data_IF_075620296294
#
_entry.id   IF_075620296294
#
_cell.length_a   1.000
_cell.length_b   1.000
_cell.length_c   1.000
_cell.angle_alpha   90.00
_cell.angle_beta   90.00
_cell.angle_gamma   90.00
#
_symmetry.space_group_name_H-M   'P 1'
#
loop_
_entity.id
_entity.type
_entity.pdbx_description
1 polymer ?
#
# COMPACT_ATOMS: atom_id res chain seq x y z
N UNK A 1 16.98 7.29 5.93
CA UNK A 1 15.35 7.37 5.16
C UNK A 1 14.41 5.87 5.35
N UNK A 2 12.69 6.51 4.81
CA UNK A 2 11.70 5.73 5.41
C UNK A 2 12.20 4.11 4.97
N UNK A 3 12.75 3.94 3.56
CA UNK A 3 13.05 2.84 2.74
C UNK A 3 13.27 1.47 3.82
N UNK A 4 14.78 1.95 3.98
CA UNK A 4 14.99 0.92 4.92
C UNK A 4 14.24 -0.08 5.79
N UNK A 5 13.06 0.59 6.78
CA UNK A 5 12.30 0.19 7.84
C UNK A 5 11.12 -0.28 6.49
N UNK A 6 10.91 -0.03 5.59
CA UNK A 6 9.98 -0.60 4.34
C UNK A 6 10.61 -2.10 4.15
N UNK A 7 11.53 -1.97 3.43
CA UNK A 7 11.88 -3.11 3.20
C UNK A 7 12.05 -4.54 4.07
N UNK A 8 12.45 -4.21 5.24
CA UNK A 8 12.63 -4.86 6.62
C UNK A 8 11.38 -5.15 6.41
N UNK A 9 10.25 -4.64 7.05
CA UNK A 9 9.16 -4.92 6.74
C UNK A 9 8.53 -6.23 5.86
N UNK A 10 9.17 -5.73 4.05
CA UNK A 10 8.72 -6.49 3.56
C UNK A 10 9.24 -8.00 3.27
N UNK A 11 10.59 -7.93 3.70
CA UNK A 11 11.50 -9.47 4.39
C UNK A 11 10.78 -10.41 5.84
N UNK A 12 10.55 -9.62 6.49
CA UNK A 12 10.08 -9.98 7.37
C UNK A 12 8.54 -10.71 7.17
N UNK A 13 7.90 -9.99 6.53
CA UNK A 13 5.95 -10.54 6.22
C UNK A 13 6.10 -11.62 5.01
N UNK A 14 7.26 -11.43 4.33
CA UNK A 14 7.08 -12.31 3.72
C UNK A 14 7.44 -14.11 4.26
N UNK A 15 8.14 -13.97 4.93
CA UNK A 15 8.41 -14.86 5.86
C UNK A 15 7.25 -15.63 6.62
N UNK A 16 6.05 -14.40 7.62
CA UNK A 16 5.07 -15.16 7.69
C UNK A 16 3.75 -15.26 6.99
N UNK A 17 4.12 -14.97 6.03
CA UNK A 17 2.79 -15.31 4.73
C UNK A 17 3.34 -16.80 4.08
N UNK A 18 4.25 -17.67 4.16
CA UNK A 18 4.45 -18.59 3.94
C UNK A 18 3.68 -19.44 5.24
N UNK A 19 3.59 -19.18 6.23
CA UNK A 19 3.15 -20.13 7.18
C UNK A 19 1.31 -20.24 7.11
N UNK A 20 0.76 -19.22 6.57
CA UNK A 20 -0.21 -18.78 6.65
C UNK A 20 -1.10 -20.06 5.75
N UNK A 21 -2.00 -20.72 6.38
CA UNK A 21 -2.85 -21.60 4.86
C UNK A 21 -3.70 -21.17 4.02
N UNK A 22 -4.10 -21.48 3.35
CA UNK A 22 -5.06 -20.89 2.38
C UNK A 22 -6.06 -20.45 2.65
N UNK A 23 -6.80 -21.40 3.54
CA UNK A 23 -8.29 -21.79 3.83
C UNK A 23 -7.86 -20.18 5.89
N UNK A 24 -7.02 -20.10 5.78
CA UNK A 24 -7.17 -19.45 6.81
C UNK A 24 -6.97 -17.66 5.90
N UNK A 25 -5.89 -17.63 4.71
CA UNK A 25 -5.90 -16.59 4.15
C UNK A 25 -7.46 -15.72 3.38
N UNK A 26 -8.06 -17.18 2.71
CA UNK A 26 -9.70 -16.78 1.97
C UNK A 26 -10.63 -16.79 3.38
N UNK A 27 -10.52 -17.22 4.29
CA UNK A 27 -11.91 -17.07 5.55
C UNK A 27 -11.90 -15.76 6.07
N UNK A 28 -13.40 -15.41 6.15
CA UNK A 28 -14.13 -14.24 6.16
C UNK A 28 -15.11 -14.51 7.36
N UNK A 29 -14.67 -13.97 8.84
CA UNK A 29 -15.68 -13.07 9.94
C UNK A 29 -16.95 -13.22 9.52
N UNK A 30 -17.41 -12.60 8.35
CA UNK A 30 -18.54 -12.54 7.64
C UNK A 30 -18.33 -11.76 6.15
N UNK A 31 -19.38 -12.02 5.56
CA UNK A 31 -19.45 -11.30 4.22
C UNK A 31 -19.10 -10.11 3.77
N UNK A 32 -19.55 -9.39 4.61
CA UNK A 32 -19.05 -7.92 5.19
C UNK A 32 -17.47 -7.50 5.09
N UNK A 33 -17.02 -8.16 5.98
CA UNK A 33 -15.89 -8.09 6.90
C UNK A 33 -14.33 -8.87 5.23
N UNK A 34 -13.78 -7.78 5.35
CA UNK A 34 -12.47 -8.51 4.48
C UNK A 34 -11.95 -9.51 4.90
N UNK A 35 -11.45 -10.32 4.50
CA UNK A 35 -10.61 -11.75 4.85
C UNK A 35 -8.81 -11.38 4.38
N UNK A 36 -7.87 -12.11 5.77
CA UNK A 36 -6.52 -11.49 5.14
C UNK A 36 -6.40 -11.55 4.19
N UNK A 37 -6.68 -12.16 2.98
CA UNK A 37 -6.05 -12.10 1.67
C UNK A 37 -6.83 -10.69 0.95
N UNK A 38 -8.04 -10.36 1.21
CA UNK A 38 -8.85 -8.76 0.83
C UNK A 38 -7.77 -7.89 1.23
N UNK A 39 -7.37 -7.99 2.68
CA UNK A 39 -6.54 -6.80 3.32
C UNK A 39 -5.40 -6.80 2.57
N UNK A 40 -4.55 -7.63 1.91
CA UNK A 40 -3.32 -7.82 1.50
C UNK A 40 -3.54 -7.62 0.06
N UNK A 41 -5.01 -7.46 -0.30
CA UNK A 41 -5.05 -6.73 -2.23
C UNK A 41 -5.66 -5.23 -1.71
N UNK A 42 -6.05 -4.79 -0.29
CA UNK A 42 -5.85 -3.23 0.13
C UNK A 42 -4.81 -2.89 0.08
N UNK A 43 -3.89 -3.49 0.47
CA UNK A 43 -2.38 -2.84 0.76
C UNK A 43 -1.18 -2.89 -1.26
N UNK A 44 -1.96 -3.51 -1.53
CA UNK A 44 -1.90 -3.63 -2.99
C UNK A 44 -2.06 -2.43 -3.59
N UNK A 45 -3.44 -2.28 -3.42
CA UNK A 45 -4.55 -0.86 -4.03
C UNK A 45 -4.03 0.13 -3.25
N UNK A 46 -3.25 0.48 -2.30
CA UNK A 46 -2.74 1.52 -1.06
C UNK A 46 -1.10 1.66 -2.37
N UNK A 47 -0.28 0.35 -2.39
CA UNK A 47 0.76 0.77 -2.76
C UNK A 47 0.48 1.41 -4.38
N UNK A 48 -0.02 1.00 -5.27
CA UNK A 48 -0.56 1.21 -6.21
C UNK A 48 -1.12 3.15 -6.33
N UNK A 49 -1.77 3.21 -5.69
CA UNK A 49 -1.94 4.66 -5.74
C UNK A 49 -0.74 5.77 -4.93
N UNK A 50 -0.18 4.80 -4.07
CA UNK A 50 0.95 5.60 -3.37
C UNK A 50 2.59 5.79 -4.28
N UNK A 51 2.38 4.72 -5.19
CA UNK A 51 3.53 5.09 -6.68
C UNK A 51 3.17 5.99 -7.42
N UNK A 52 1.78 5.93 -7.88
CA UNK A 52 1.24 7.53 -8.27
C UNK A 52 1.73 8.61 -7.93
N UNK A 53 1.23 8.77 -6.50
CA UNK A 53 1.73 9.99 -5.62
C UNK A 53 3.17 10.07 -5.43
N UNK A 54 3.70 9.43 -5.53
CA UNK A 54 5.21 9.89 -5.25
C UNK A 54 6.20 9.81 -6.54
N UNK A 55 5.81 9.46 -7.67
CA UNK A 55 6.00 9.62 -9.00
C UNK A 55 5.55 11.09 -9.85
N UNK A 56 4.18 11.30 -9.63
CA UNK A 56 3.73 12.33 -10.00
C UNK A 56 4.25 13.59 -9.42
N UNK A 57 4.34 13.53 -7.92
CA UNK A 57 4.58 14.82 -7.35
C UNK A 57 6.08 15.11 -7.49
N UNK A 58 6.72 14.08 -7.87
CA UNK A 58 8.68 14.88 -8.68
C UNK A 58 8.06 15.62 -9.04
N UNK A 59 7.29 15.78 -9.94
CA UNK A 59 7.48 16.54 -11.23
C UNK A 59 6.49 17.16 -11.50
N UNK A 60 5.33 17.51 -10.39
CA UNK A 60 3.73 18.20 -10.59
C UNK A 60 3.40 18.41 -9.15
N UNK A 61 3.26 19.53 -8.79
CA UNK A 61 2.38 19.30 -7.58
C UNK A 61 0.99 19.63 -7.12
N UNK A 62 0.30 19.14 -6.35
CA UNK A 62 -1.15 19.45 -5.79
C UNK A 62 -2.09 18.75 -6.60
N UNK A 63 -1.65 17.70 -7.54
CA UNK A 63 -2.31 16.79 -8.11
C UNK A 63 -3.31 16.00 -7.13
N UNK A 64 -4.79 16.03 -7.22
CA UNK A 64 -5.30 15.56 -6.64
C UNK A 64 -5.16 13.79 -7.04
N UNK A 65 -5.04 13.19 -6.26
CA UNK A 65 -4.78 11.48 -6.07
C UNK A 65 -5.25 10.95 -4.83
N UNK A 66 -6.76 10.37 -5.48
CA UNK A 66 -7.45 9.75 -4.50
C UNK A 66 -8.55 8.30 -4.89
N UNK A 67 -8.23 7.44 -4.00
CA UNK A 67 -9.34 5.81 -4.24
C UNK A 67 -10.11 5.93 -3.42
N UNK A 68 -10.89 5.13 -3.65
CA UNK A 68 -11.95 4.45 -2.13
C UNK A 68 -11.66 2.92 -2.30
N UNK A 69 -11.15 2.63 -1.10
CA UNK A 69 -10.83 1.67 -0.60
C UNK A 69 -12.02 -0.05 -1.21
N UNK A 70 -13.24 0.31 -0.69
CA UNK A 70 -14.31 -0.71 -0.60
C UNK A 70 -14.42 -1.40 -1.99
N UNK A 71 -14.81 0.24 -2.98
CA UNK A 71 -14.95 0.09 -4.19
C UNK A 71 -13.49 -1.13 -4.77
N UNK A 72 -12.21 -0.41 -4.78
CA UNK A 72 -11.18 -1.38 -5.25
C UNK A 72 -11.36 -2.70 -4.85
N UNK A 73 -11.33 -2.47 -3.50
CA UNK A 73 -11.15 -4.44 -3.30
C UNK A 73 -12.15 -5.37 -3.82
N UNK A 74 -13.66 -4.65 -3.91
CA UNK A 74 -14.69 -5.32 -4.27
C UNK A 74 -14.01 -5.80 -6.38
N UNK A 75 -13.77 -4.17 -6.73
CA UNK A 75 -13.62 -4.10 -7.89
C UNK A 75 -11.76 -5.22 -8.66
N UNK A 76 -11.28 -5.14 -7.66
CA UNK A 76 -9.94 -6.44 -8.09
C UNK A 76 -10.07 -7.91 -7.59
N UNK A 77 -11.38 -8.18 -6.75
CA UNK A 77 -11.39 -8.98 -6.62
C UNK A 77 -10.52 -9.89 -6.19
N UNK A 78 -10.04 -9.24 -5.04
CA UNK A 78 -8.84 -10.32 -4.63
C UNK A 78 -9.20 -11.58 -3.76
N UNK A 79 -10.66 -11.88 -3.16
CA UNK A 79 -10.77 -13.28 -2.52
C UNK A 79 -10.94 -14.38 -3.61
N UNK A 80 -11.13 -14.16 -4.50
CA UNK A 80 -11.09 -15.43 -6.17
C UNK A 80 -9.69 -15.22 -6.41
N UNK A 81 -8.66 -14.28 -6.29
CA UNK A 81 -7.58 -14.66 -6.62
C UNK A 81 -6.83 -15.95 -5.98
N UNK A 82 -5.49 -16.05 -6.73
CA UNK A 82 -4.73 -17.40 -5.69
C UNK A 82 -3.87 -16.61 -5.01
N UNK A 83 -3.74 -16.91 -3.27
CA UNK A 83 -3.09 -16.17 -2.47
C UNK A 83 -1.53 -15.77 -2.89
N UNK A 84 -0.98 -16.59 -3.47
CA UNK A 84 0.32 -16.42 -3.83
C UNK A 84 0.81 -15.30 -5.18
N UNK A 85 -0.50 -15.31 -5.58
CA UNK A 85 -0.55 -14.24 -6.81
C UNK A 85 -0.81 -12.69 -6.40
N UNK A 86 -1.46 -12.73 -5.38
CA UNK A 86 -1.36 -11.27 -4.61
C UNK A 86 0.09 -11.22 -3.75
N UNK A 87 0.48 -12.01 -2.99
CA UNK A 87 1.50 -11.96 -2.63
C UNK A 87 2.71 -11.36 -3.44
N UNK A 88 2.95 -12.06 -4.17
CA UNK A 88 3.32 -11.70 -5.35
C UNK A 88 3.30 -10.09 -5.43
N UNK A 89 1.99 -9.62 -5.77
CA UNK A 89 2.22 -8.54 -6.23
C UNK A 89 2.48 -7.86 -5.39
N UNK A 90 1.54 -7.66 -4.06
CA UNK A 90 2.47 -7.32 -2.87
C UNK A 90 3.82 -6.84 -2.91
N UNK A 91 4.49 -7.71 -2.59
CA UNK A 91 6.33 -8.14 -3.35
C UNK A 91 6.49 -6.76 -4.09
N UNK A 92 5.98 -6.91 -5.31
CA UNK A 92 6.27 -6.18 -6.22
C UNK A 92 6.74 -4.95 -6.09
N UNK A 93 5.35 -4.43 -5.79
CA UNK A 93 4.78 -3.05 -5.20
C UNK A 93 5.35 -2.42 -4.33
N UNK A 94 5.71 -3.44 -3.24
CA UNK A 94 6.33 -2.60 -2.40
C UNK A 94 7.83 -2.14 -2.62
N UNK A 95 8.38 -3.06 -3.28
CA UNK A 95 10.21 -3.11 -3.37
C UNK A 95 10.05 -2.17 -4.20
N UNK A 96 9.57 -1.60 -5.61
CA UNK A 96 9.05 -0.62 -6.36
C UNK A 96 8.99 0.54 -5.30
N UNK A 97 8.00 0.94 -4.48
CA UNK A 97 7.96 1.79 -3.67
C UNK A 97 9.73 2.18 -2.79
N UNK A 98 10.51 1.09 -2.59
CA UNK A 98 12.01 0.83 -1.68
C UNK A 98 12.53 1.89 -2.69
N UNK A 99 12.62 1.41 -4.25
CA UNK A 99 13.36 1.98 -5.35
C UNK A 99 12.83 3.02 -5.81
N UNK A 100 11.40 3.62 -5.91
CA UNK A 100 11.46 5.07 -5.52
C UNK A 100 11.56 6.09 -4.70
N UNK A 101 11.59 5.32 -3.38
CA UNK A 101 12.29 6.60 -1.73
C UNK A 101 13.39 6.56 -1.87
N UNK A 102 14.23 5.37 -2.02
CA UNK A 102 15.57 5.58 -2.18
C UNK A 102 16.26 6.29 -3.01
N UNK A 103 15.41 6.65 -4.22
CA UNK A 103 16.10 7.35 -5.95
C UNK A 103 15.40 8.86 -5.27
N UNK A 104 14.70 9.37 -4.61
CA UNK A 104 13.82 10.30 -4.52
C UNK A 104 15.07 11.63 -3.93
N UNK A 105 15.31 12.66 -4.75
CA UNK A 105 15.98 13.65 -4.18
C UNK A 105 15.56 14.39 -2.68
N UNK A 106 16.40 14.85 -2.12
CA UNK A 106 15.74 15.50 -0.73
C UNK A 106 15.22 16.75 -1.02
N UNK A 107 15.25 17.62 -2.44
CA UNK A 107 15.01 18.81 -2.17
C UNK A 107 13.40 18.57 -2.87
N UNK A 108 12.74 17.48 -3.34
CA UNK A 108 11.24 17.03 -3.68
C UNK A 108 10.72 16.65 -2.82
N UNK A 109 11.62 16.00 -1.66
CA UNK A 109 10.51 15.95 -0.24
C UNK A 109 9.30 17.09 0.26
N UNK A 110 9.11 18.11 -0.16
CA UNK A 110 8.47 19.17 0.71
C UNK A 110 7.45 19.60 -0.45
N UNK A 111 7.55 18.63 -1.98
CA UNK A 111 6.86 19.14 -2.47
C UNK A 111 5.15 18.37 -2.21
N UNK A 112 3.97 18.81 -2.72
CA UNK A 112 3.13 18.61 -1.77
C UNK A 112 1.69 18.33 -2.93
N UNK A 113 1.37 16.78 -2.52
CA UNK A 113 0.27 16.03 -3.06
C UNK A 113 -1.44 16.41 -2.39
N UNK A 114 -2.17 16.25 -3.66
CA UNK A 114 -3.69 16.81 -2.64
C UNK A 114 -4.60 15.36 -2.59
N UNK A 115 -4.81 14.81 -1.24
CA UNK A 115 -5.74 13.50 -0.98
C UNK A 115 -6.95 13.66 -0.46
N UNK A 116 -7.39 14.80 -0.63
CA UNK A 116 -8.93 15.48 -0.40
C UNK A 116 -9.43 14.36 -0.90
N UNK A 117 -10.49 13.75 -0.01
CA UNK A 117 -12.00 12.98 -0.83
C UNK A 117 -12.96 13.96 -0.46
N UNK A 118 -13.08 14.62 0.74
CA UNK A 118 -14.42 15.48 1.12
C UNK A 118 -13.50 16.66 1.74
N UNK A 119 -12.92 16.21 2.74
CA UNK A 119 -12.44 17.62 3.52
C UNK A 119 -10.49 17.64 2.64
N UNK A 120 -10.14 19.15 2.71
CA UNK A 120 -8.60 19.34 2.14
C UNK A 120 -7.39 18.63 3.28
N UNK A 121 -7.02 17.98 2.11
CA UNK A 121 -5.97 17.18 2.63
C UNK A 121 -4.76 17.26 1.72
N UNK A 122 -3.64 18.34 1.71
CA UNK A 122 -2.67 18.54 1.32
C UNK A 122 -1.61 18.11 1.69
N UNK A 123 -0.88 17.24 1.17
CA UNK A 123 0.71 16.34 2.22
C UNK A 123 1.78 16.39 1.49
N UNK A 124 2.71 16.54 2.01
CA UNK A 124 4.05 16.40 1.85
C UNK A 124 4.35 15.49 1.07
N UNK A 125 5.54 15.04 0.46
CA UNK A 125 5.74 13.34 -0.05
C UNK A 125 6.38 12.99 1.09
N UNK A 126 7.31 13.29 2.07
CA UNK A 126 8.21 13.27 3.02
C UNK A 126 6.63 12.84 4.33
N UNK A 127 5.60 12.98 4.52
CA UNK A 127 4.12 13.19 5.20
C UNK A 127 3.56 11.64 4.32
N UNK A 128 3.45 11.66 3.20
CA UNK A 128 2.93 10.58 2.94
C UNK A 128 3.67 9.15 2.95
N UNK A 129 4.79 9.01 2.70
CA UNK A 129 6.15 8.33 2.44
C UNK A 129 6.07 7.58 3.49
N UNK A 130 5.79 8.10 4.76
CA UNK A 130 5.34 8.05 6.65
C UNK A 130 4.38 7.59 6.70
N UNK A 131 3.16 7.84 6.08
CA UNK A 131 1.86 7.62 6.77
C UNK A 131 1.70 6.16 6.02
N UNK A 132 2.40 6.14 4.67
CA UNK A 132 2.35 4.74 3.84
C UNK A 132 2.36 3.28 4.68
N UNK A 133 3.69 3.53 5.03
CA UNK A 133 4.05 2.61 6.10
C UNK A 133 3.58 2.66 6.96
N UNK A 134 3.47 3.40 8.09
CA UNK A 134 2.69 3.64 9.34
C UNK A 134 0.92 2.79 8.99
N UNK A 135 0.21 2.99 7.68
CA UNK A 135 -0.93 2.52 7.12
C UNK A 135 -0.36 0.80 6.67
N UNK A 136 0.31 0.75 6.43
CA UNK A 136 0.90 -0.46 5.77
C UNK A 136 1.09 -1.32 7.26
N UNK A 137 2.11 -0.80 8.08
CA UNK A 137 2.18 -2.01 9.41
C UNK A 137 0.88 -2.07 10.13
N UNK A 138 -0.14 -0.59 10.23
CA UNK A 138 -1.30 -0.78 10.87
C UNK A 138 -2.14 -2.66 10.45
N UNK A 139 -2.46 -2.13 8.53
CA UNK A 139 -2.93 -3.62 8.87
C UNK A 139 -2.17 -4.90 8.59
N UNK A 140 -1.15 -4.95 8.14
CA UNK A 140 -0.49 -6.15 8.31
C UNK A 140 -0.14 -6.73 9.68
N UNK A 141 -0.57 -6.50 11.05
CA UNK A 141 -0.99 -6.58 12.50
C UNK A 141 -2.55 -7.34 12.24
N UNK A 142 -3.40 -7.50 11.60
CA UNK A 142 -4.48 -7.64 10.80
C UNK A 142 -4.35 -9.04 10.15
N UNK A 143 -3.13 -9.20 9.60
CA UNK A 143 -3.24 -10.33 9.14
C UNK A 143 -2.70 -11.13 9.87
#
# INVERSE_FOLDING_TARGET
>A
MNYQLLKTIIDTELKRFEIISEDEWAYKNSPEKWSRKEILGHLCDSAFTNIRRFVVTQYKENENIVYDQDEWVKSQNYQNIPTAEVINLWKSLNYQIVHIVENMPDEVLQRTCDTSKTTPEILTLEVLIKGYIDHLHHHLKTI
#
